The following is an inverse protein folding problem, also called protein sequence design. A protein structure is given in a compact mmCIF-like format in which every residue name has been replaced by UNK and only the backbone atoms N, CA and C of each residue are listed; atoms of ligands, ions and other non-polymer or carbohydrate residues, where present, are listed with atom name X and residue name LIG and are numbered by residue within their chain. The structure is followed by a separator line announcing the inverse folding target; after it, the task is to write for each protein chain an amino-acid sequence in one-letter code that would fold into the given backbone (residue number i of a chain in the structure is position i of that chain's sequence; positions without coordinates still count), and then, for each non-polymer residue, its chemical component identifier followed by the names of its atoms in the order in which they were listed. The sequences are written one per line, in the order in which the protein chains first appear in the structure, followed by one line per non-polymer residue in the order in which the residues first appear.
data_IF_292021459634
#
_entry.id   IF_292021459634
#
_cell.length_a   1.000
_cell.length_b   1.000
_cell.length_c   1.000
_cell.angle_alpha   90.00
_cell.angle_beta   90.00
_cell.angle_gamma   90.00
#
_symmetry.space_group_name_H-M   'P 1'
#
loop_
_entity.id
_entity.type
_entity.pdbx_description
1 polymer ?
#
# COMPACT_ATOMS: atom_id res chain seq x y z
N UNK A 1 13.10 18.07 -5.32
CA UNK A 1 11.92 17.13 -5.14
C UNK A 1 12.75 15.74 -6.00
N UNK A 2 12.69 14.57 -5.57
CA UNK A 2 13.14 13.32 -6.37
C UNK A 2 11.98 12.98 -6.82
N UNK A 3 12.10 12.86 -8.15
CA UNK A 3 11.20 11.90 -9.33
C UNK A 3 11.59 10.74 -10.04
N UNK A 4 11.17 9.28 -9.65
CA UNK A 4 11.50 8.27 -10.17
C UNK A 4 10.28 7.83 -11.20
N UNK A 5 10.29 7.51 -12.68
CA UNK A 5 9.18 7.58 -13.32
C UNK A 5 8.52 5.90 -12.98
N UNK A 6 7.11 5.76 -13.19
CA UNK A 6 6.37 4.85 -12.70
C UNK A 6 6.03 4.38 -14.04
N UNK A 7 5.88 2.90 -14.81
CA UNK A 7 5.38 2.26 -15.86
C UNK A 7 3.40 2.55 -15.28
N UNK A 8 3.37 2.44 -16.54
CA UNK A 8 1.86 2.65 -16.53
C UNK A 8 1.41 1.43 -17.06
N UNK A 9 0.40 0.93 -16.11
CA UNK A 9 -1.14 -0.51 -16.29
C UNK A 9 0.02 -1.18 -15.99
N UNK A 10 1.37 -1.84 -14.87
CA UNK A 10 1.98 -2.55 -14.31
C UNK A 10 1.88 -2.20 -12.98
N UNK A 11 1.83 -3.14 -12.28
CA UNK A 11 1.87 -3.01 -10.90
C UNK A 11 3.66 -3.07 -10.35
N UNK A 12 3.71 -2.03 -9.38
CA UNK A 12 4.81 -2.10 -8.97
C UNK A 12 5.25 -1.19 -7.48
N UNK A 13 6.03 -2.09 -6.59
CA UNK A 13 6.18 -2.34 -5.45
C UNK A 13 6.68 -0.39 -4.84
N UNK A 14 6.27 0.40 -4.71
CA UNK A 14 6.56 1.92 -3.99
C UNK A 14 6.87 1.66 -2.42
N UNK A 15 8.13 2.25 -2.02
CA UNK A 15 8.25 2.64 -0.90
C UNK A 15 9.18 3.38 -0.24
N UNK A 16 8.76 4.36 0.81
CA UNK A 16 9.85 5.30 0.66
C UNK A 16 10.33 5.02 2.85
N UNK A 17 11.71 5.56 2.99
CA UNK A 17 12.00 5.25 3.81
C UNK A 17 12.63 6.55 4.82
N UNK A 18 12.57 6.63 5.73
CA UNK A 18 13.46 7.74 6.49
C UNK A 18 14.04 6.89 8.31
N UNK A 19 15.47 7.26 8.27
CA UNK A 19 16.14 6.38 9.38
C UNK A 19 17.04 8.11 10.28
N UNK A 20 15.97 8.83 10.13
CA UNK A 20 16.35 10.38 10.67
C UNK A 20 17.68 11.11 10.26
N UNK A 21 18.32 10.50 8.86
CA UNK A 21 19.40 10.91 8.09
C UNK A 21 19.40 11.13 6.78
N UNK A 22 18.57 10.40 6.07
CA UNK A 22 17.77 10.09 4.84
C UNK A 22 16.46 10.01 4.41
N UNK A 23 16.18 10.54 3.61
CA UNK A 23 15.25 9.74 2.84
C UNK A 23 15.50 8.94 1.39
N UNK A 24 14.91 7.45 1.67
CA UNK A 24 14.83 6.97 0.75
C UNK A 24 13.12 7.00 0.20
N UNK A 25 14.10 6.23 -1.57
CA UNK A 25 12.48 6.04 -2.68
C UNK A 25 13.06 4.57 -3.31
N UNK A 26 11.97 3.71 -3.15
CA UNK A 26 12.64 2.70 -3.67
C UNK A 26 11.58 2.09 -4.82
N UNK A 27 11.70 1.26 -6.07
CA UNK A 27 10.70 1.12 -6.57
C UNK A 27 11.13 -0.34 -6.78
N UNK A 28 10.28 -1.32 -6.54
CA UNK A 28 10.43 -2.80 -7.21
C UNK A 28 11.60 -3.50 -6.26
N UNK A 29 12.11 -2.73 -4.89
CA UNK A 29 12.92 -3.04 -4.26
C UNK A 29 14.56 -2.29 -4.45
N UNK A 30 14.81 -1.63 -5.63
CA UNK A 30 15.68 -0.68 -6.01
C UNK A 30 15.69 0.68 -5.32
N UNK A 31 16.64 1.34 -4.89
CA UNK A 31 17.11 2.39 -4.46
C UNK A 31 16.76 3.40 -5.66
N UNK A 32 15.87 4.16 -5.62
CA UNK A 32 15.81 5.20 -7.10
C UNK A 32 16.45 6.36 -6.79
N UNK A 33 16.08 6.60 -5.41
CA UNK A 33 16.37 8.26 -5.03
C UNK A 33 17.09 8.27 -3.25
N UNK A 34 17.85 9.64 -3.36
CA UNK A 34 17.92 9.38 -1.63
C UNK A 34 18.16 11.52 -1.87
N UNK A 35 17.65 11.68 -0.21
CA UNK A 35 17.82 12.68 0.02
C UNK A 35 18.82 12.93 1.57
N UNK A 36 19.94 13.31 2.02
CA UNK A 36 20.10 13.61 3.41
C UNK A 36 19.09 14.69 3.91
N UNK A 37 18.41 14.25 4.85
CA UNK A 37 17.48 15.23 5.83
C UNK A 37 17.79 14.81 7.35
N UNK A 38 17.72 15.71 8.28
CA UNK A 38 18.45 15.23 9.67
C UNK A 38 17.20 15.92 10.56
N UNK A 39 16.54 16.57 10.19
CA UNK A 39 14.70 16.89 10.64
C UNK A 39 14.19 15.89 10.98
N UNK A 40 13.29 16.11 12.56
CA UNK A 40 12.48 15.29 12.56
C UNK A 40 10.80 15.20 12.03
N UNK A 41 10.01 14.32 11.69
CA UNK A 41 9.10 14.28 10.98
C UNK A 41 7.76 15.09 11.91
N UNK A 42 7.67 16.22 11.55
CA UNK A 42 6.26 16.63 11.99
C UNK A 42 4.89 15.90 11.93
N UNK A 43 4.66 16.30 12.75
CA UNK A 43 2.47 14.87 12.93
C UNK A 43 1.96 15.66 12.04
N UNK A 44 0.87 15.26 11.76
CA UNK A 44 -0.45 16.20 11.26
C UNK A 44 -1.13 15.76 11.84
N UNK A 45 -2.33 16.31 12.85
CA UNK A 45 -3.46 16.28 12.86
C UNK A 45 -4.54 15.42 11.56
N UNK A 46 -4.29 15.78 10.68
CA UNK A 46 -5.02 15.10 9.38
C UNK A 46 -5.33 13.43 9.81
N UNK A 47 -6.06 12.83 9.08
CA UNK A 47 -6.45 11.60 9.06
C UNK A 47 -5.38 11.14 8.36
N UNK A 48 -4.88 9.74 8.29
CA UNK A 48 -3.79 9.02 7.02
C UNK A 48 -4.80 8.73 5.89
N UNK A 49 -5.12 8.81 4.78
CA UNK A 49 -5.92 8.66 3.77
C UNK A 49 -4.85 8.31 2.55
N UNK A 50 -5.57 7.25 2.14
CA UNK A 50 -4.92 6.63 1.05
C UNK A 50 -5.57 6.53 -0.28
N UNK A 51 -4.39 6.77 -1.48
CA UNK A 51 -5.71 6.95 -2.64
C UNK A 51 -5.90 8.50 -2.81
N UNK A 52 -5.69 9.34 -1.86
CA UNK A 52 -6.09 10.64 -2.46
C UNK A 52 -5.44 11.65 -0.86
N UNK A 53 -4.80 12.96 -1.00
CA UNK A 53 -4.80 13.81 0.01
C UNK A 53 -6.15 14.19 0.71
N UNK A 54 -5.61 14.36 1.96
CA UNK A 54 -6.76 14.40 3.23
C UNK A 54 -7.40 15.62 2.60
N UNK A 55 -8.89 15.48 3.22
CA UNK A 55 -10.14 16.15 2.19
C UNK A 55 -9.95 15.92 0.98
N UNK A 56 -9.79 14.65 0.66
CA UNK A 56 -10.05 14.45 -1.10
C UNK A 56 -9.66 15.08 -2.08
N UNK A 57 -8.34 16.13 -2.06
CA UNK A 57 -7.90 16.52 -3.03
C UNK A 57 -6.24 15.86 -3.66
N UNK A 58 -6.19 15.53 -4.83
CA UNK A 58 -4.67 15.18 -4.96
C UNK A 58 -5.23 13.72 -5.16
N UNK A 59 -5.72 12.76 -5.97
CA UNK A 59 -6.73 11.55 -6.11
C UNK A 59 -5.60 11.12 -7.09
N UNK A 60 -5.63 9.39 -6.79
CA UNK A 60 -4.65 8.66 -6.87
C UNK A 60 -5.35 8.22 -8.21
N UNK A 61 -4.80 8.04 -9.78
CA UNK A 61 -5.93 6.86 -10.71
C UNK A 61 -5.28 6.16 -11.19
N UNK A 62 -5.51 4.86 -10.19
CA UNK A 62 -4.75 3.81 -10.50
C UNK A 62 -5.41 2.85 -9.12
N UNK A 63 -4.65 1.37 -9.52
CA UNK A 63 -4.67 0.40 -8.24
C UNK A 63 -3.91 0.92 -6.86
N UNK A 64 -4.40 -0.05 -6.37
CA UNK A 64 -3.31 -0.04 -4.42
C UNK A 64 -3.59 -0.94 -3.88
N UNK A 65 -2.42 -1.27 -3.59
CA UNK A 65 -2.24 -2.54 -2.76
C UNK A 65 -1.41 -3.01 -1.47
N UNK A 66 -1.66 -3.63 -1.30
CA UNK A 66 -0.55 -4.25 -0.01
C UNK A 66 -0.07 -3.08 0.99
N UNK A 67 -0.32 -2.19 1.29
CA UNK A 67 -0.17 -0.72 1.69
C UNK A 67 -0.20 -0.68 3.32
N UNK A 68 0.97 -0.81 3.77
CA UNK A 68 1.64 -1.06 4.93
C UNK A 68 2.82 0.13 5.57
N UNK A 69 2.52 0.61 6.91
CA UNK A 69 3.16 1.44 7.86
C UNK A 69 4.74 1.04 8.82
N UNK A 70 5.04 1.37 8.56
CA UNK A 70 6.20 1.19 9.63
C UNK A 70 7.07 1.94 10.70
N UNK A 71 7.39 1.94 11.65
CA UNK A 71 7.67 3.29 12.90
C UNK A 71 9.71 2.44 12.97
N UNK A 72 10.00 1.90 11.82
CA UNK A 72 11.71 1.41 11.81
C UNK A 72 12.02 1.85 10.03
N UNK A 73 12.89 2.14 9.54
CA UNK A 73 13.32 2.09 8.26
C UNK A 73 13.90 1.07 7.44
N UNK A 74 12.62 0.65 6.86
CA UNK A 74 13.41 -0.54 6.09
C UNK A 74 14.20 -0.72 5.10
N UNK A 75 15.02 -1.89 5.31
CA UNK A 75 15.99 -2.07 4.04
C UNK A 75 15.85 -2.46 2.97
N UNK A 76 17.15 -2.02 2.04
CA UNK A 76 16.00 -2.39 0.41
C UNK A 76 16.12 -3.87 0.62
N UNK A 77 16.72 -5.39 0.84
CA UNK A 77 16.63 -6.35 1.40
C UNK A 77 15.02 -6.60 1.46
N UNK A 78 14.70 -6.40 2.58
CA UNK A 78 13.47 -6.18 3.62
C UNK A 78 12.52 -5.71 2.46
N UNK A 79 12.81 -4.83 1.47
CA UNK A 79 11.70 -4.21 0.51
C UNK A 79 11.17 -5.21 -0.54
N UNK A 80 12.71 -5.76 -1.10
CA UNK A 80 12.91 -6.49 -2.17
C UNK A 80 11.64 -7.95 -1.59
N UNK A 81 11.64 -8.03 -0.88
CA UNK A 81 10.12 -9.33 -0.09
C UNK A 81 8.90 -9.04 -0.28
N UNK A 82 8.85 -7.52 -0.49
CA UNK A 82 7.07 -7.10 -0.54
C UNK A 82 6.34 -7.81 -0.65
N UNK A 83 6.12 -8.72 -1.49
CA UNK A 83 5.40 -9.69 -2.03
C UNK A 83 4.80 -10.98 -1.01
N UNK A 84 5.89 -10.96 -0.10
CA UNK A 84 5.54 -12.20 1.39
C UNK A 84 4.39 -11.42 1.74
N UNK A 85 3.37 -12.64 2.56
CA UNK A 85 2.80 -11.91 3.34
C UNK A 85 2.83 -11.70 4.68
N UNK A 86 2.75 -11.08 5.20
CA UNK A 86 2.87 -10.52 6.49
C UNK A 86 1.50 -11.11 7.38
N UNK A 87 2.35 -11.48 8.79
CA UNK A 87 1.46 -11.91 10.14
C UNK A 87 0.90 -10.80 10.78
N UNK A 88 1.24 -9.16 10.79
CA UNK A 88 0.68 -8.60 11.16
C UNK A 88 1.35 -8.25 12.79
N UNK A 89 2.20 -8.93 13.28
CA UNK A 89 2.94 -9.18 14.40
C UNK A 89 4.59 -8.63 14.34
N UNK A 90 4.82 -8.23 12.97
CA UNK A 90 6.42 -8.10 13.12
C UNK A 90 6.57 -6.68 13.77
N UNK A 91 7.83 -6.59 14.59
CA UNK A 91 8.01 -6.36 14.33
C UNK A 91 8.43 -4.53 14.13
N UNK A 92 7.90 -3.33 14.90
CA UNK A 92 7.57 -2.41 13.90
C UNK A 92 6.55 -1.99 12.80
N UNK A 93 5.78 -3.29 12.63
CA UNK A 93 4.30 -2.67 11.74
C UNK A 93 3.62 -1.64 12.74
N UNK A 94 2.68 -0.87 11.77
CA UNK A 94 2.02 0.22 12.93
C UNK A 94 0.92 0.22 11.98
N UNK A 95 0.59 -0.45 10.74
CA UNK A 95 -0.23 -0.73 10.15
C UNK A 95 -0.22 -1.12 8.59
N UNK A 96 -1.13 -2.16 8.41
CA UNK A 96 -1.33 -3.55 7.08
C UNK A 96 -2.32 -3.37 6.85
N UNK A 97 -2.75 -2.70 5.55
CA UNK A 97 -3.97 -2.94 4.59
C UNK A 97 -3.73 -3.35 3.79
N UNK A 98 -4.83 -4.91 3.52
CA UNK A 98 -3.98 -5.81 2.00
C UNK A 98 -5.29 -4.93 1.23
N UNK A 99 -6.83 -4.38 1.70
CA UNK A 99 -7.24 -4.39 0.30
C UNK A 99 -8.07 -5.56 -0.46
N UNK A 100 -7.94 -6.77 0.74
CA UNK A 100 -8.40 -8.47 0.01
C UNK A 100 -10.19 -8.50 0.80
N UNK A 101 -10.39 -7.67 1.06
CA UNK A 101 -11.80 -7.41 1.72
C UNK A 101 -12.89 -7.56 0.35
N UNK A 102 -13.45 -9.16 0.91
CA UNK A 102 -14.47 -9.83 -0.13
C UNK A 102 -15.77 -8.44 -0.15
N UNK A 103 -15.84 -7.81 1.07
CA UNK A 103 -17.05 -7.20 0.79
C UNK A 103 -16.97 -5.94 1.75
N UNK A 104 -18.04 -5.11 1.77
CA UNK A 104 -17.70 -3.70 2.72
C UNK A 104 -17.13 -2.28 2.11
N UNK A 105 -16.98 -1.10 2.64
CA UNK A 105 -16.18 -0.47 2.79
C UNK A 105 -15.08 0.08 3.43
N UNK A 106 -14.47 -1.09 4.44
CA UNK A 106 -13.52 -0.42 5.18
C UNK A 106 -12.48 -1.67 4.32
N UNK A 107 -11.12 -0.86 5.04
CA UNK A 107 -9.97 -1.94 4.49
C UNK A 107 -9.71 -2.01 5.99
N UNK A 108 -9.20 -3.31 6.54
CA UNK A 108 -8.77 -3.98 7.77
C UNK A 108 -7.36 -3.77 8.33
N UNK A 109 -7.44 -2.88 9.16
CA UNK A 109 -5.78 -2.75 9.33
C UNK A 109 -5.92 -4.08 10.35
N UNK A 110 -4.90 -5.12 9.99
CA UNK A 110 -4.36 -6.47 10.03
C UNK A 110 -3.08 -6.76 11.30
N UNK A 111 -2.59 -5.10 11.17
CA UNK A 111 -1.26 -5.27 12.17
C UNK A 111 -2.01 -5.14 13.85
N UNK A 112 -0.98 -5.95 15.03
CA UNK A 112 -1.23 -6.27 16.01
C UNK A 112 -0.88 -4.43 16.68
N UNK A 113 -0.57 -3.49 16.10
CA UNK A 113 0.12 -2.28 16.69
C UNK A 113 -1.23 -1.47 17.22
N UNK A 114 -2.30 -1.55 16.27
CA UNK A 114 -3.76 -0.81 16.46
C UNK A 114 -4.91 -1.36 16.16
N UNK A 115 -5.56 -1.79 17.34
CA UNK A 115 -7.07 -2.72 16.87
C UNK A 115 -7.92 -0.88 16.38
N UNK A 116 -8.13 -0.71 15.65
CA UNK A 116 -9.12 -0.17 15.64
C UNK A 116 -9.60 0.57 13.42
N UNK A 117 -10.15 0.00 12.71
CA UNK A 117 -10.73 0.04 11.29
C UNK A 117 -10.50 1.23 11.21
N UNK A 118 -9.97 1.29 9.66
CA UNK A 118 -9.56 2.68 9.09
C UNK A 118 -10.91 2.42 7.78
N UNK A 119 -11.55 3.79 8.52
CA UNK A 119 -12.88 3.90 7.21
C UNK A 119 -12.28 4.48 6.24
N UNK A 120 -12.21 3.62 4.78
CA UNK A 120 -11.90 3.85 3.50
C UNK A 120 -13.04 4.70 2.98
N UNK A 121 -12.66 6.05 2.59
CA UNK A 121 -13.91 7.03 1.50
C UNK A 121 -13.60 6.23 0.55
N UNK A 122 -14.52 5.65 -0.51
CA UNK A 122 -15.25 5.12 -1.59
C UNK A 122 -13.89 4.32 -2.72
N UNK A 123 -14.36 3.29 -2.79
CA UNK A 123 -13.26 2.06 -3.28
C UNK A 123 -12.03 2.58 -4.09
N UNK A 124 -11.33 1.34 -3.44
CA UNK A 124 -10.16 0.43 -4.66
C UNK A 124 -10.90 -0.09 -5.54
N UNK A 125 -11.49 0.08 -6.62
CA UNK A 125 -12.05 -0.51 -7.29
C UNK A 125 -11.17 -1.72 -7.89
N UNK A 126 -11.54 -2.65 -7.40
CA UNK A 126 -11.44 -4.60 -7.44
C UNK A 126 -9.99 -4.74 -8.14
N UNK A 127 -9.07 -5.88 -7.90
CA UNK A 127 -8.80 -6.49 -8.37
C UNK A 127 -9.28 -7.94 -8.05
N UNK A 128 -10.69 -7.96 -8.46
CA UNK A 128 -11.65 -9.32 -8.21
C UNK A 128 -10.57 -10.19 -9.62
N UNK A 129 -9.70 -11.24 -9.07
CA UNK A 129 -9.08 -12.35 -10.13
C UNK A 129 -10.05 -13.00 -10.01
N UNK A 130 -11.46 -12.89 -10.89
CA UNK A 130 -12.10 -14.28 -10.96
C UNK A 130 -11.28 -14.96 -11.91
N UNK A 131 -10.57 -16.01 -11.24
CA UNK A 131 -10.04 -17.15 -12.42
C UNK A 131 -11.02 -18.44 -12.38
N UNK A 132 -11.87 -18.13 -13.87
CA UNK A 132 -12.67 -19.44 -14.07
C UNK A 132 -11.90 -20.47 -14.69
N UNK A 133 -11.35 -22.04 -14.46
CA UNK A 133 -11.46 -22.29 -15.51
C UNK A 133 -12.06 -23.33 -16.03
N UNK A 134 -12.82 -23.27 -17.06
CA UNK A 134 -13.49 -24.11 -17.67
C UNK A 134 -13.34 -25.10 -18.44
N UNK A 135 -14.08 -26.27 -19.11
CA UNK A 135 -13.82 -27.25 -20.09
C UNK A 135 -14.30 -27.11 -21.22
N UNK A 136 -14.30 -28.04 -22.08
CA UNK A 136 -15.33 -27.56 -23.34
C UNK A 136 -17.14 -27.98 -22.83
N UNK A 137 -18.02 -27.30 -23.15
CA UNK A 137 -19.14 -26.96 -22.82
C UNK A 137 -19.77 -26.52 -21.46
N UNK A 138 -19.21 -25.84 -20.87
CA UNK A 138 -19.55 -24.84 -19.89
C UNK A 138 -20.15 -23.47 -19.75
N UNK A 139 -21.49 -22.91 -19.57
CA UNK A 139 -21.93 -22.22 -19.74
C UNK A 139 -21.84 -21.08 -18.37
N UNK A 140 -22.00 -20.03 -18.48
CA UNK A 140 -21.34 -19.09 -17.94
C UNK A 140 -22.68 -17.59 -17.64
N UNK A 141 -23.41 -17.61 -16.60
CA UNK A 141 -24.42 -16.08 -16.83
C UNK A 141 -23.74 -15.65 -15.56
N UNK A 142 -23.88 -13.98 -15.93
CA UNK A 142 -23.62 -12.89 -15.21
C UNK A 142 -25.05 -12.25 -14.75
N UNK A 143 -25.87 -11.97 -13.71
CA UNK A 143 -26.56 -11.44 -14.01
C UNK A 143 -25.59 -9.55 -13.24
N UNK A 144 -26.07 -7.89 -13.68
CA UNK A 144 -25.62 -7.01 -12.94
C UNK A 144 -26.52 -6.31 -12.46
#
# INVERSE_FOLDING_TARGET
YVEAPLEIGAWQHVAATYDGAALRLYIDGELVAEQAFDGEITHSLSPLAIGAAPAGSYRWDGAIDEVRAWSVARSAGELGAAGRPLTGAEAGLVGNWRFDEESGTAAADTSAAWPSAASAGARATETRLYRFTGEAGDRWFFDL
#
